data_IF_714285699117
#
_entry.id   IF_714285699117
#
_cell.length_a   1.000
_cell.length_b   1.000
_cell.length_c   1.000
_cell.angle_alpha   90.00
_cell.angle_beta   90.00
_cell.angle_gamma   90.00
#
_symmetry.space_group_name_H-M   'P 1'
#
loop_
_entity.id
_entity.type
_entity.pdbx_description
1 polymer ?
#
# COMPACT_ATOMS: atom_id res chain seq x y z
N UNK A 1 -8.46 0.05 -11.87
CA UNK A 1 -7.14 0.43 -11.96
C UNK A 1 -6.45 -0.91 -13.19
N UNK A 2 -7.13 -1.80 -13.81
CA UNK A 2 -6.75 -2.80 -14.57
C UNK A 2 -7.02 -2.10 -16.16
N UNK A 3 -8.09 -0.94 -16.31
CA UNK A 3 -8.24 -0.90 -17.66
C UNK A 3 -7.09 0.35 -17.60
N UNK A 4 -7.03 1.07 -16.45
CA UNK A 4 -5.96 2.32 -16.99
C UNK A 4 -4.58 1.95 -16.81
N UNK A 5 -4.12 0.98 -16.29
CA UNK A 5 -2.84 0.17 -16.39
C UNK A 5 -2.77 -0.06 -18.04
N UNK A 6 -3.44 -0.97 -18.85
CA UNK A 6 -3.59 -1.00 -19.71
C UNK A 6 -3.27 -0.38 -20.73
N UNK A 7 -4.11 1.06 -21.06
CA UNK A 7 -4.27 2.26 -21.53
C UNK A 7 -2.69 2.85 -21.33
N UNK A 8 -2.26 3.22 -19.83
CA UNK A 8 -1.02 3.29 -20.18
C UNK A 8 0.10 2.90 -20.45
N UNK A 9 0.51 1.07 -20.54
CA UNK A 9 1.33 0.91 -21.37
C UNK A 9 0.89 0.85 -22.53
N UNK A 10 -0.45 0.81 -22.98
CA UNK A 10 -0.40 0.78 -24.51
C UNK A 10 0.00 2.49 -24.71
N UNK A 11 -0.03 3.57 -24.01
CA UNK A 11 0.60 4.98 -24.75
C UNK A 11 1.62 5.36 -24.18
N UNK A 12 2.07 4.21 -23.64
CA UNK A 12 3.70 4.14 -23.02
C UNK A 12 4.77 3.46 -24.38
N UNK A 13 4.07 2.50 -24.97
CA UNK A 13 4.72 1.69 -25.76
C UNK A 13 4.37 2.94 -27.21
N UNK A 14 3.61 3.62 -27.23
CA UNK A 14 3.29 4.22 -28.29
C UNK A 14 4.03 5.55 -28.48
N UNK A 15 4.32 6.17 -27.52
CA UNK A 15 4.68 7.45 -26.99
C UNK A 15 5.35 7.09 -25.68
N UNK A 16 7.18 6.39 -26.37
CA UNK A 16 8.07 6.50 -24.84
C UNK A 16 8.50 7.79 -24.42
N UNK A 17 8.17 9.21 -23.60
CA UNK A 17 8.27 10.07 -24.12
C UNK A 17 8.31 10.14 -22.33
N UNK A 18 9.63 10.87 -22.10
CA UNK A 18 9.68 11.68 -20.45
C UNK A 18 8.62 12.02 -19.77
N UNK A 19 7.85 11.52 -18.52
CA UNK A 19 7.39 12.67 -17.92
C UNK A 19 5.69 11.31 -18.55
N UNK A 20 5.49 10.95 -19.69
CA UNK A 20 4.60 10.04 -19.95
C UNK A 20 3.11 11.00 -19.81
N UNK A 21 2.86 9.96 -18.72
CA UNK A 21 0.95 10.70 -18.67
C UNK A 21 0.88 12.93 -18.25
N UNK A 22 2.06 12.97 -17.87
CA UNK A 22 1.57 14.87 -18.29
C UNK A 22 1.83 15.26 -19.85
N UNK A 23 2.49 14.45 -20.56
CA UNK A 23 2.82 14.57 -21.99
C UNK A 23 1.78 14.16 -22.83
N UNK A 24 1.08 13.01 -22.19
CA UNK A 24 0.02 12.67 -22.80
C UNK A 24 -1.32 13.72 -22.51
N UNK A 25 -1.37 14.07 -21.11
CA UNK A 25 -2.68 15.13 -21.34
C UNK A 25 -2.41 16.90 -21.69
N UNK A 26 -0.58 16.92 -21.67
CA UNK A 26 -0.69 18.49 -22.74
C UNK A 26 -0.73 18.01 -24.21
N UNK A 27 -0.63 16.74 -24.65
CA UNK A 27 -0.44 16.56 -25.80
C UNK A 27 -1.96 16.06 -26.61
N UNK A 28 -2.95 15.58 -25.89
CA UNK A 28 -4.36 14.95 -26.20
C UNK A 28 -5.32 15.59 -25.84
N UNK A 29 -4.95 16.33 -24.35
CA UNK A 29 -6.44 17.24 -23.93
C UNK A 29 -5.80 18.62 -23.70
N UNK A 30 -5.22 19.58 -23.20
CA UNK A 30 -4.88 20.68 -22.84
C UNK A 30 -3.51 21.25 -22.34
N UNK A 31 -3.04 22.00 -22.55
CA UNK A 31 -1.58 22.30 -21.98
C UNK A 31 -2.05 22.53 -20.47
N UNK A 32 -3.31 23.33 -20.40
CA UNK A 32 -3.46 23.57 -18.86
C UNK A 32 -3.66 22.75 -17.86
N UNK A 33 -3.95 21.78 -18.70
CA UNK A 33 -4.43 20.31 -17.77
C UNK A 33 -3.49 19.67 -17.88
N UNK A 34 -2.35 19.62 -18.42
CA UNK A 34 -0.80 19.08 -18.46
C UNK A 34 -0.40 19.77 -17.63
N UNK A 35 -0.71 20.60 -16.94
CA UNK A 35 0.62 21.52 -16.29
C UNK A 35 -0.26 21.37 -14.64
N UNK A 36 -1.65 20.80 -14.32
CA UNK A 36 -2.04 20.65 -13.08
C UNK A 36 -1.88 19.17 -12.93
N UNK A 37 -1.80 18.20 -13.89
CA UNK A 37 -1.89 17.31 -13.43
C UNK A 37 -0.18 17.32 -12.56
N UNK A 38 1.12 17.93 -13.32
CA UNK A 38 2.59 17.59 -12.97
C UNK A 38 2.04 18.61 -11.65
N UNK A 39 1.60 19.27 -11.04
CA UNK A 39 1.49 20.12 -10.05
C UNK A 39 1.31 19.12 -8.84
N UNK A 40 -0.15 18.58 -9.34
CA UNK A 40 -0.85 17.46 -8.25
C UNK A 40 0.36 16.36 -8.24
N UNK A 41 0.75 16.18 -9.28
CA UNK A 41 1.81 14.89 -8.66
C UNK A 41 2.67 15.00 -8.28
N UNK A 42 3.20 16.55 -8.70
CA UNK A 42 4.43 17.24 -7.42
C UNK A 42 4.04 16.61 -5.90
N UNK A 43 3.04 17.52 -5.83
CA UNK A 43 2.38 17.26 -4.34
C UNK A 43 1.97 16.31 -3.82
N UNK A 44 1.44 15.93 -4.37
CA UNK A 44 1.61 13.94 -3.80
C UNK A 44 3.11 13.14 -3.47
N UNK A 45 3.43 13.60 -4.24
CA UNK A 45 4.51 13.00 -3.76
C UNK A 45 5.53 13.56 -2.81
N UNK A 46 5.41 14.51 -2.32
CA UNK A 46 5.60 15.96 -1.49
C UNK A 46 5.35 14.95 -0.04
N UNK A 47 4.00 15.07 -0.26
CA UNK A 47 3.28 14.90 1.18
C UNK A 47 2.99 12.80 1.05
N UNK A 48 3.43 11.84 0.35
CA UNK A 48 3.58 10.80 1.08
C UNK A 48 5.01 10.42 1.74
N UNK A 49 5.67 11.32 1.82
CA UNK A 49 6.65 10.64 2.71
C UNK A 49 7.23 11.21 4.21
N UNK A 50 5.85 12.62 4.35
CA UNK A 50 5.65 12.56 5.62
C UNK A 50 4.70 11.55 5.90
N UNK A 51 3.61 11.60 5.39
CA UNK A 51 2.39 9.99 5.32
C UNK A 51 3.60 8.93 5.92
N UNK A 52 4.56 8.34 5.27
CA UNK A 52 4.95 7.06 5.27
C UNK A 52 5.61 7.19 6.60
N UNK A 53 6.51 8.19 6.98
CA UNK A 53 7.16 8.34 8.11
C UNK A 53 6.30 8.21 9.05
N UNK A 54 5.29 8.80 9.53
CA UNK A 54 4.75 8.81 10.45
C UNK A 54 3.33 7.52 10.37
N UNK A 55 3.20 6.61 9.30
CA UNK A 55 2.64 5.78 9.16
C UNK A 55 4.20 4.57 10.01
N UNK A 56 5.10 4.29 9.77
CA UNK A 56 6.44 3.61 10.42
C UNK A 56 5.79 4.36 11.70
N UNK A 57 6.19 5.01 12.20
CA UNK A 57 6.13 5.41 13.70
C UNK A 57 4.77 5.19 14.05
N UNK A 58 3.65 5.38 13.91
CA UNK A 58 2.66 4.55 14.17
C UNK A 58 2.85 2.83 14.63
N UNK A 59 3.23 2.31 13.44
CA UNK A 59 3.50 0.49 13.79
C UNK A 59 4.59 0.94 14.21
N UNK A 60 5.63 1.35 15.09
CA UNK A 60 6.39 0.91 15.95
C UNK A 60 5.71 1.19 17.45
N UNK A 61 4.67 2.01 17.81
CA UNK A 61 3.74 2.32 18.74
C UNK A 61 3.24 1.01 19.59
N UNK A 62 3.29 -0.03 18.57
CA UNK A 62 2.82 -1.48 19.22
C UNK A 62 3.39 -1.83 20.06
N UNK A 63 4.60 -1.93 20.16
CA UNK A 63 5.06 -2.09 21.43
C UNK A 63 5.38 -0.97 22.33
N UNK A 64 5.36 -1.47 23.34
CA UNK A 64 5.12 -0.81 24.97
C UNK A 64 6.19 0.05 25.34
N UNK A 65 7.78 -0.56 24.99
CA UNK A 65 9.03 0.20 24.96
C UNK A 65 8.94 1.38 23.81
N UNK A 66 8.10 1.60 22.65
CA UNK A 66 8.20 2.55 22.08
C UNK A 66 7.49 3.76 22.20
N UNK A 67 6.39 3.70 23.17
CA UNK A 67 5.14 4.25 23.32
C UNK A 67 5.42 5.05 24.16
N UNK A 68 6.39 5.28 25.29
CA UNK A 68 7.06 6.21 26.17
C UNK A 68 8.36 7.21 25.68
N UNK A 69 8.46 7.13 23.81
CA UNK A 69 9.12 7.79 23.30
C UNK A 69 8.09 8.48 22.14
N UNK A 70 8.78 9.70 22.18
CA UNK A 70 8.31 11.00 21.26
C UNK A 70 7.96 10.36 19.87
N UNK A 71 7.51 10.58 19.04
CA UNK A 71 7.29 10.44 17.51
C UNK A 71 8.07 10.52 17.31
N UNK A 72 8.40 12.27 17.23
CA UNK A 72 9.41 12.59 16.36
C UNK A 72 10.68 12.25 16.36
N UNK A 73 11.16 11.48 17.62
CA UNK A 73 12.42 10.58 17.57
C UNK A 73 12.35 9.99 16.45
N UNK A 74 11.64 8.93 16.29
CA UNK A 74 11.32 7.98 15.06
C UNK A 74 11.03 8.39 14.00
N UNK A 75 10.75 9.91 13.72
CA UNK A 75 10.49 10.48 12.40
C UNK A 75 11.75 10.55 12.32
N UNK A 76 12.23 11.44 12.72
CA UNK A 76 13.91 12.31 12.99
C UNK A 76 15.08 10.55 12.47
N UNK A 77 14.84 9.41 13.30
CA UNK A 77 15.19 8.07 12.94
C UNK A 77 15.25 7.42 11.50
N UNK A 78 13.71 7.77 11.29
CA UNK A 78 13.70 7.25 9.72
C UNK A 78 14.43 7.92 8.73
N UNK A 79 14.07 9.56 9.14
CA UNK A 79 14.52 10.10 8.10
C UNK A 79 16.04 10.58 7.80
N UNK A 80 16.75 10.42 8.72
CA UNK A 80 18.02 10.10 8.83
C UNK A 80 18.48 8.99 8.04
N UNK A 81 17.95 7.33 8.06
CA UNK A 81 18.63 6.41 7.36
C UNK A 81 17.89 6.90 6.09
N UNK A 82 16.90 7.39 5.49
CA UNK A 82 16.41 7.60 4.38
C UNK A 82 17.67 8.27 3.58
N UNK A 83 17.91 9.40 4.84
CA UNK A 83 19.13 10.56 3.78
C UNK A 83 20.41 9.79 3.99
N UNK A 84 20.87 8.85 4.37
CA UNK A 84 22.27 8.03 4.51
C UNK A 84 21.72 7.30 3.48
N UNK A 85 20.77 6.77 3.02
CA UNK A 85 20.49 5.69 1.41
C UNK A 85 20.43 6.35 0.51
N UNK A 86 19.85 7.44 0.53
CA UNK A 86 20.01 8.46 -0.66
C UNK A 86 21.60 9.19 -1.12
N UNK A 87 22.67 9.34 -0.24
CA UNK A 87 23.72 9.79 -0.41
C UNK A 87 24.83 8.25 -0.85
N UNK A 88 24.14 7.06 -1.02
CA UNK A 88 25.34 6.70 -1.77
C UNK A 88 24.71 5.56 -3.02
N UNK A 89 23.79 7.30 -3.16
CA UNK A 89 23.21 7.22 -4.87
C UNK A 89 22.56 6.34 -5.43
N UNK A 90 22.59 6.06 -6.53
CA UNK A 90 21.65 4.77 -7.50
C UNK A 90 21.23 3.64 -7.47
N UNK A 91 22.93 3.03 -7.32
CA UNK A 91 23.47 1.61 -7.01
C UNK A 91 22.89 1.43 -5.19
N UNK A 92 22.96 1.93 -4.74
CA UNK A 92 22.75 1.84 -3.30
C UNK A 92 21.48 1.74 -2.57
N UNK A 93 21.01 2.78 -3.52
CA UNK A 93 19.55 2.73 -3.10
C UNK A 93 18.63 1.44 -3.85
N UNK A 94 19.12 0.87 -4.74
CA UNK A 94 18.55 -0.14 -5.68
C UNK A 94 19.09 -1.13 -4.67
N UNK A 95 20.15 -1.86 -4.72
CA UNK A 95 20.64 -2.90 -3.34
C UNK A 95 19.47 -2.74 -2.24
N UNK A 96 19.53 -1.81 -1.28
CA UNK A 96 18.78 -1.74 -0.29
C UNK A 96 17.10 -2.31 -0.85
N UNK A 97 16.22 -1.45 -1.86
CA UNK A 97 14.95 -1.34 -2.07
C UNK A 97 14.86 -3.48 -2.47
N UNK A 98 15.81 -3.85 -3.43
CA UNK A 98 15.88 -5.51 -3.62
C UNK A 98 15.91 -6.45 -2.45
N UNK A 99 17.01 -5.92 -1.44
CA UNK A 99 16.96 -6.58 -0.04
C UNK A 99 15.48 -6.64 1.08
N UNK A 100 14.85 -5.02 0.76
CA UNK A 100 14.00 -4.36 1.61
C UNK A 100 11.90 -5.47 0.86
N UNK A 101 12.56 -5.38 -0.82
CA UNK A 101 11.34 -5.94 -1.35
C UNK A 101 11.36 -7.64 -1.27
N UNK A 102 12.49 -8.08 -1.01
CA UNK A 102 12.23 -9.64 -0.73
C UNK A 102 11.86 -10.04 0.78
N UNK A 103 12.46 -8.91 1.90
CA UNK A 103 11.66 -9.29 2.82
C UNK A 103 10.12 -8.86 3.25
N UNK A 104 9.46 -7.72 2.31
CA UNK A 104 8.42 -7.22 2.43
C UNK A 104 7.93 -8.79 1.80
N UNK A 105 8.34 -9.64 0.41
CA UNK A 105 7.38 -10.49 -0.04
C UNK A 105 7.49 -11.95 1.05
N UNK A 106 8.74 -12.35 1.56
CA UNK A 106 8.53 -13.13 2.69
C UNK A 106 7.82 -12.63 3.77
N UNK A 107 7.57 -11.11 4.14
CA UNK A 107 6.21 -11.29 5.21
C UNK A 107 4.80 -11.09 4.89
N UNK A 108 4.82 -10.83 3.33
CA UNK A 108 3.42 -11.13 3.18
C UNK A 108 2.97 -12.81 3.26
N UNK A 109 4.00 -13.42 2.32
CA UNK A 109 3.42 -14.61 2.20
C UNK A 109 4.11 -15.45 3.70
N UNK A 110 4.34 -15.47 4.63
CA UNK A 110 4.75 -15.73 5.84
C UNK A 110 2.53 -15.43 6.82
N UNK A 111 2.57 -14.18 6.38
CA UNK A 111 1.35 -13.86 6.79
C UNK A 111 0.25 -14.63 6.36
N UNK A 112 -0.23 -14.62 4.80
CA UNK A 112 -0.97 -15.20 4.50
C UNK A 112 -1.10 -16.95 4.70
N UNK A 113 0.06 -17.59 5.05
CA UNK A 113 0.30 -18.85 5.58
C UNK A 113 -0.45 -19.16 7.08
N UNK A 114 0.35 -17.96 7.94
CA UNK A 114 -0.27 -17.76 8.89
C UNK A 114 -1.73 -17.57 9.48
N UNK A 115 -2.58 -16.70 8.39
CA UNK A 115 -3.43 -16.82 8.35
C UNK A 115 -4.83 -17.95 7.88
N UNK A 116 -4.62 -18.60 7.21
CA UNK A 116 -4.92 -19.74 6.64
C UNK A 116 -4.68 -20.96 8.03
N UNK A 117 -3.84 -21.00 8.35
CA UNK A 117 -3.69 -21.96 9.43
C UNK A 117 -4.33 -21.43 10.65
N UNK A 118 -4.54 -20.53 11.45
CA UNK A 118 -5.18 -19.23 12.09
C UNK A 118 -6.81 -20.21 11.69
N UNK A 119 -7.53 -19.81 10.56
CA UNK A 119 -8.79 -19.63 9.60
C UNK A 119 -9.29 -21.12 10.05
N UNK A 120 -8.44 -22.33 9.84
CA UNK A 120 -8.52 -23.49 9.91
C UNK A 120 -8.45 -24.11 11.57
N UNK A 121 -8.27 -23.20 12.03
CA UNK A 121 -8.21 -23.92 13.45
C UNK A 121 -7.31 -24.57 14.03
N UNK A 122 -5.83 -24.62 13.21
CA UNK A 122 -4.09 -25.14 13.33
C UNK A 122 -3.52 -24.18 14.87
N UNK A 123 -4.54 -23.62 15.73
CA UNK A 123 -3.91 -23.38 16.83
C UNK A 123 -4.40 -23.81 17.89
N UNK A 124 -3.76 -24.00 18.83
CA UNK A 124 -4.68 -24.59 20.28
C UNK A 124 -5.81 -23.91 20.95
N UNK A 125 -6.76 -24.29 21.09
CA UNK A 125 -7.80 -23.61 21.87
C UNK A 125 -7.27 -22.36 22.97
N UNK A 126 -7.70 -21.26 22.87
CA UNK A 126 -7.48 -20.23 24.20
C UNK A 126 -8.64 -20.14 24.94
N UNK A 127 -8.65 -19.98 26.63
CA UNK A 127 -9.73 -19.51 27.05
C UNK A 127 -10.82 -18.73 26.74
N UNK A 128 -10.31 -17.66 25.92
CA UNK A 128 -11.20 -16.52 25.18
C UNK A 128 -11.57 -17.22 23.39
N UNK A 129 -11.46 -17.73 23.55
CA UNK A 129 -11.35 -18.92 21.94
C UNK A 129 -10.85 -20.11 22.24
N UNK A 130 -12.30 -20.64 22.73
CA UNK A 130 -13.08 -21.98 23.01
C UNK A 130 -12.89 -22.47 21.54
N UNK A 131 -13.19 -22.16 20.34
CA UNK A 131 -13.53 -23.07 19.04
C UNK A 131 -12.43 -22.48 18.26
N UNK A 132 -11.48 -23.38 18.32
CA UNK A 132 -10.28 -22.71 17.23
C UNK A 132 -10.41 -22.63 15.84
N UNK A 133 -11.44 -23.02 15.12
CA UNK A 133 -12.08 -22.59 13.91
C UNK A 133 -13.00 -22.03 13.55
N UNK A 134 -12.34 -20.70 12.93
CA UNK A 134 -12.95 -19.08 12.49
C UNK A 134 -13.97 -19.27 11.10
N UNK A 135 -13.49 -20.14 9.68
CA UNK A 135 -13.81 -19.99 8.59
C UNK A 135 -14.57 -18.07 8.70
N UNK A 136 -15.61 -17.92 8.21
CA UNK A 136 -16.18 -16.99 7.61
C UNK A 136 -17.18 -16.42 9.12
N UNK A 137 -17.04 -16.87 10.18
CA UNK A 137 -17.79 -16.61 10.97
C UNK A 137 -17.57 -15.10 11.36
N UNK A 138 -16.79 -13.85 11.15
CA UNK A 138 -16.88 -12.54 10.89
C UNK A 138 -17.56 -11.59 10.09
N UNK A 139 -17.40 -12.21 9.02
CA UNK A 139 -18.30 -12.53 7.62
C UNK A 139 -19.94 -12.20 8.34
N UNK A 140 -20.18 -12.99 9.18
CA UNK A 140 -21.82 -13.01 9.59
C UNK A 140 -22.30 -12.09 10.55
N UNK A 141 -21.20 -12.12 11.99
CA UNK A 141 -21.22 -11.81 12.99
C UNK A 141 -19.66 -10.35 12.97
N UNK A 142 -19.91 -9.53 13.02
CA UNK A 142 -20.60 -8.72 13.22
C UNK A 142 -21.01 -8.45 11.78
N UNK A 143 -20.74 -8.84 10.41
CA UNK A 143 -20.82 -8.94 9.51
C UNK A 143 -19.85 -8.26 8.82
N UNK A 144 -20.16 -8.94 7.47
CA UNK A 144 -19.27 -8.00 6.27
C UNK A 144 -19.63 -6.70 5.32
N UNK A 145 -20.41 -5.90 5.50
CA UNK A 145 -20.69 -5.03 5.56
C UNK A 145 -20.94 -3.82 6.38
N UNK A 146 -20.34 -3.37 7.20
CA UNK A 146 -20.65 -2.43 7.69
C UNK A 146 -20.86 -0.81 7.66
N UNK A 147 -21.37 0.04 8.58
CA UNK A 147 -21.96 0.93 7.86
C UNK A 147 -22.84 1.28 6.35
N UNK A 148 -22.99 0.23 6.11
CA UNK A 148 -24.10 0.54 4.71
C UNK A 148 -23.53 0.64 3.52
N UNK A 149 -24.00 2.05 2.50
CA UNK A 149 -23.83 2.20 1.31
C UNK A 149 -22.20 3.45 1.61
N UNK A 150 -22.47 3.69 2.66
CA UNK A 150 -21.44 5.04 3.02
C UNK A 150 -20.28 4.47 3.32
N UNK A 151 -19.95 3.30 4.11
CA UNK A 151 -18.65 2.55 4.66
C UNK A 151 -18.26 1.84 3.08
N UNK A 152 -19.50 1.38 2.47
CA UNK A 152 -18.88 0.75 1.17
C UNK A 152 -17.95 1.87 -0.11
N UNK A 153 -18.70 2.82 0.16
CA UNK A 153 -18.02 4.19 -0.51
C UNK A 153 -16.61 4.69 0.24
N UNK A 154 -16.69 4.39 1.27
CA UNK A 154 -15.33 5.24 2.18
C UNK A 154 -14.26 4.19 1.95
N UNK A 155 -13.84 3.15 1.43
CA UNK A 155 -13.47 2.12 1.43
C UNK A 155 -12.22 2.32 0.24
N UNK A 156 -13.12 2.98 -0.66
CA UNK A 156 -12.91 3.53 -2.32
C UNK A 156 -11.31 4.07 -1.66
N UNK A 157 -11.40 5.48 -1.15
CA UNK A 157 -10.23 6.34 -0.85
C UNK A 157 -9.58 5.68 -0.11
N UNK A 158 -9.28 4.39 1.09
CA UNK A 158 -8.12 3.81 1.07
C UNK A 158 -7.92 2.87 0.18
N UNK A 159 -8.63 2.68 -0.72
CA UNK A 159 -8.36 1.12 -1.60
C UNK A 159 -7.10 2.04 -2.39
N UNK A 160 -7.62 3.28 -2.73
CA UNK A 160 -6.75 3.72 -4.07
C UNK A 160 -4.96 4.41 -3.49
N UNK A 161 -4.78 4.24 -2.25
CA UNK A 161 -3.41 3.94 -1.77
C UNK A 161 -2.47 2.67 -1.97
N UNK A 162 -3.37 1.80 -2.28
CA UNK A 162 -3.10 0.28 -2.41
C UNK A 162 -2.36 0.44 -3.98
N UNK A 163 -3.13 1.08 -4.62
CA UNK A 163 -2.82 1.08 -6.59
C UNK A 163 -1.46 2.60 -6.97
N UNK A 164 -1.73 3.17 -5.58
CA UNK A 164 0.06 4.69 -5.38
C UNK A 164 0.62 3.85 -5.96
N UNK A 165 2.01 4.14 -6.98
CA UNK A 165 2.92 4.29 -7.31
C UNK A 165 2.90 3.05 -8.71
N UNK A 166 1.63 2.72 -9.59
CA UNK A 166 1.38 1.88 -10.45
C UNK A 166 1.75 2.69 -11.54
N UNK A 167 1.10 4.07 -11.59
CA UNK A 167 1.44 4.81 -12.66
C UNK A 167 3.25 4.75 -13.15
N UNK A 168 4.18 5.08 -11.87
CA UNK A 168 5.61 4.81 -12.25
C UNK A 168 6.29 3.69 -13.34
N UNK A 169 4.95 2.78 -13.84
CA UNK A 169 5.40 1.97 -14.87
C UNK A 169 5.46 2.85 -16.55
N UNK A 170 4.72 3.75 -16.29
CA UNK A 170 3.95 4.39 -17.54
C UNK A 170 5.66 5.41 -17.69
N UNK A 171 5.96 6.05 -17.07
CA UNK A 171 7.41 6.89 -16.20
C UNK A 171 8.23 6.51 -16.68
N UNK A 172 8.59 5.37 -16.50
CA UNK A 172 10.18 4.28 -16.75
C UNK A 172 9.70 3.83 -18.24
N UNK A 173 8.98 4.08 -18.55
CA UNK A 173 8.44 3.64 -20.22
C UNK A 173 9.51 4.29 -21.27
N UNK A 174 9.84 5.73 -20.87
CA UNK A 174 11.02 6.47 -21.83
C UNK A 174 12.76 5.95 -21.35
N UNK A 175 12.72 5.26 -20.20
CA UNK A 175 14.05 5.05 -19.65
C UNK A 175 13.99 3.28 -20.15
N UNK A 176 13.18 2.55 -20.63
CA UNK A 176 13.33 1.10 -21.14
C UNK A 176 14.43 0.48 -21.75
N UNK A 177 14.96 -0.09 -22.76
CA UNK A 177 15.74 -0.74 -23.33
C UNK A 177 14.68 -0.50 -24.92
N UNK A 178 13.93 -1.57 -23.87
CA UNK A 178 12.95 -2.08 -25.29
C UNK A 178 11.70 -1.97 -24.54
N UNK A 179 10.67 -0.88 -25.13
CA UNK A 179 9.23 0.05 -23.98
C UNK A 179 8.42 -1.53 -24.94
N UNK A 180 8.63 -1.71 -26.28
CA UNK A 180 7.44 -2.65 -26.77
C UNK A 180 7.46 -3.67 -25.97
N UNK A 181 8.64 -4.09 -25.54
CA UNK A 181 8.53 -5.92 -24.82
C UNK A 181 8.27 -5.50 -22.80
N UNK A 182 9.11 -4.99 -22.59
CA UNK A 182 9.00 -4.39 -21.02
C UNK A 182 8.07 -3.48 -20.48
N UNK A 183 7.29 -2.54 -21.33
CA UNK A 183 6.55 -1.66 -20.59
C UNK A 183 5.38 -2.78 -20.28
N UNK A 184 4.57 -3.52 -21.33
CA UNK A 184 3.47 -4.78 -21.51
C UNK A 184 3.85 -5.66 -20.16
N UNK A 185 4.97 -5.77 -19.98
CA UNK A 185 5.24 -7.01 -19.06
C UNK A 185 5.31 -6.73 -17.87
N UNK A 186 6.05 -5.37 -17.67
CA UNK A 186 5.94 -4.71 -16.36
C UNK A 186 4.60 -4.44 -15.91
N UNK A 187 3.93 -3.41 -16.55
CA UNK A 187 2.21 -3.52 -16.09
C UNK A 187 1.38 -4.77 -15.68
N UNK A 188 1.57 -5.83 -16.59
CA UNK A 188 1.15 -7.34 -16.25
C UNK A 188 1.73 -7.48 -14.24
N UNK A 189 2.96 -7.81 -14.67
CA UNK A 189 3.30 -8.13 -13.33
C UNK A 189 3.10 -7.26 -11.94
N UNK A 190 3.05 -6.03 -12.27
CA UNK A 190 2.71 -4.71 -10.95
C UNK A 190 1.16 -5.21 -10.80
N UNK A 191 0.20 -5.39 -11.90
CA UNK A 191 -1.07 -5.66 -11.54
C UNK A 191 -1.27 -6.84 -10.80
N UNK A 192 -0.73 -8.08 -11.59
CA UNK A 192 -0.76 -9.64 -10.43
C UNK A 192 -0.18 -9.48 -9.14
N UNK A 193 1.12 -8.84 -8.88
CA UNK A 193 1.56 -8.67 -7.70
C UNK A 193 0.63 -8.15 -6.82
N UNK A 194 -0.32 -7.01 -6.69
CA UNK A 194 -1.28 -6.28 -6.39
C UNK A 194 -2.19 -7.10 -6.26
N UNK A 195 -3.11 -7.38 -7.44
CA UNK A 195 -3.94 -8.68 -7.39
C UNK A 195 -3.79 -9.82 -5.95
N UNK A 196 -2.75 -10.15 -6.18
CA UNK A 196 -2.61 -11.57 -5.33
C UNK A 196 -2.23 -11.00 -3.84
N UNK A 197 -0.91 -10.12 -3.62
CA UNK A 197 -0.66 -9.98 -2.39
C UNK A 197 -1.56 -8.72 -1.57
N UNK A 198 -2.66 -8.28 -2.01
CA UNK A 198 -3.67 -6.94 -1.40
C UNK A 198 -4.65 -7.68 -1.73
N UNK A 199 -5.47 -8.12 -2.57
CA UNK A 199 -6.62 -9.04 -2.36
C UNK A 199 -7.07 -10.44 -1.48
N UNK A 200 -5.83 -11.35 -1.71
CA UNK A 200 -5.23 -12.05 -0.99
C UNK A 200 -5.03 -11.83 0.64
N UNK A 201 -4.70 -11.50 0.79
CA UNK A 201 -4.34 -10.69 1.84
C UNK A 201 -5.25 -9.61 2.89
N UNK A 202 -6.20 -9.29 1.89
CA UNK A 202 -6.93 -8.21 2.95
C UNK A 202 -8.18 -9.19 3.01
N UNK A 203 -8.29 -10.32 2.10
CA UNK A 203 -9.79 -11.28 2.18
C UNK A 203 -8.94 -12.11 3.47
N UNK A 204 -8.05 -12.81 3.48
CA UNK A 204 -7.73 -13.74 5.03
C UNK A 204 -7.59 -12.70 5.85
N UNK A 205 -7.42 -11.25 5.92
CA UNK A 205 -7.02 -10.45 7.50
C UNK A 205 -8.81 -9.89 7.72
N UNK A 206 -9.69 -10.40 6.94
CA UNK A 206 -11.15 -10.30 6.91
C UNK A 206 -12.26 -11.52 7.51
N UNK A 207 -11.37 -12.83 7.38
CA UNK A 207 -11.83 -13.84 7.40
C UNK A 207 -11.33 -14.14 9.38
N UNK A 208 -9.78 -13.34 9.24
CA UNK A 208 -9.40 -13.95 10.69
C UNK A 208 -9.62 -12.51 11.82
N UNK A 209 -9.88 -11.31 11.65
CA UNK A 209 -9.99 -10.21 12.02
C UNK A 209 -11.83 -9.99 12.51
N UNK A 210 -12.35 -9.38 13.61
CA UNK A 210 -13.45 -8.90 13.39
C UNK A 210 -13.74 -7.22 13.03
N UNK A 211 -14.51 -6.31 12.56
CA UNK A 211 -14.52 -5.74 12.10
C UNK A 211 -14.77 -4.47 13.68
N UNK A 212 -14.98 -5.35 14.65
CA UNK A 212 -15.49 -4.33 16.03
C UNK A 212 -14.61 -4.73 16.68
N UNK A 213 -13.05 -5.17 16.64
CA UNK A 213 -11.98 -5.29 17.40
C UNK A 213 -11.79 -4.13 17.91
N UNK A 214 -11.81 -3.82 19.26
CA UNK A 214 -11.56 -2.64 19.76
C UNK A 214 -10.04 -1.63 19.61
N UNK A 215 -8.88 -2.84 18.86
CA UNK A 215 -7.98 -2.13 18.57
C UNK A 215 -7.68 -1.89 17.15
N UNK A 216 -8.79 -1.70 16.57
CA UNK A 216 -8.88 -1.13 15.26
C UNK A 216 -9.59 0.10 15.02
N UNK A 217 -10.73 0.10 16.61
CA UNK A 217 -11.67 1.36 16.81
C UNK A 217 -11.08 2.59 17.58
N UNK A 218 -9.68 1.72 18.08
CA UNK A 218 -9.02 3.15 18.70
C UNK A 218 -7.87 3.90 17.33
N UNK A 219 -8.79 4.81 17.06
CA UNK A 219 -8.34 6.08 16.14
C UNK A 219 -7.72 6.64 17.43
N UNK A 220 -6.19 7.25 17.61
CA UNK A 220 -5.56 8.16 17.84
C UNK A 220 -6.17 9.21 18.28
N UNK A 221 -7.03 9.71 17.89
CA UNK A 221 -7.94 10.71 18.22
C UNK A 221 -9.47 10.41 18.91
N UNK A 222 -9.56 9.40 19.20
CA UNK A 222 -10.54 8.85 20.24
C UNK A 222 -10.47 8.88 21.52
N UNK A 223 -9.06 9.02 21.98
CA UNK A 223 -8.75 9.05 23.39
C UNK A 223 -8.84 10.51 24.31
N UNK A 224 -9.30 11.33 23.65
CA UNK A 224 -9.92 12.53 24.37
C UNK A 224 -10.76 12.66 24.92
N UNK A 225 -12.16 12.03 24.88
CA UNK A 225 -13.44 12.11 24.97
C UNK A 225 -13.60 11.09 26.88
N UNK A 226 -13.12 10.54 27.07
CA UNK A 226 -13.47 10.33 28.62
C UNK A 226 -12.00 10.78 29.64
N UNK A 227 -12.34 12.05 29.83
CA UNK A 227 -11.80 12.85 31.32
C UNK A 227 -12.85 13.02 31.92
#
# INVERSE_FOLDING_TARGET
>A
MLMVMQALAELGVLYPVNGAFFNYTVRFIDPAWGFAVGWDYAISWLTVLPFELTAATITLQFWEASRNINSAVWITIFLVLLVIIQVFGIRGYGEVEFVLSIIKIAAVIGFIIYAIILDTGGVPPRPNYPNPYLGAKYWHNPGAFNNGFFGFCSVFTVASFAYSGTELVGLAAAEAENPLRDVPRAAKQVLWRIAIFYVLSLFLLGLVVPSDARKFTISPLGSMSNG
#
